data_IF_491912594541
#
_entry.id   IF_491912594541
#
_cell.length_a   1.000
_cell.length_b   1.000
_cell.length_c   1.000
_cell.angle_alpha   90.00
_cell.angle_beta   90.00
_cell.angle_gamma   90.00
#
_symmetry.space_group_name_H-M   'P 1'
#
loop_
_entity.id
_entity.type
_entity.pdbx_description
1 polymer ?
#
# COMPACT_ATOMS: atom_id res chain seq x y z
N UNK A 1 -25.38 -9.59 -8.99
CA UNK A 1 -25.28 -8.37 -9.55
C UNK A 1 -25.49 -7.51 -8.61
N UNK A 2 -24.27 -7.11 -8.22
CA UNK A 2 -24.57 -5.92 -7.23
C UNK A 2 -23.74 -4.91 -7.97
N UNK A 3 -24.04 -4.07 -7.76
CA UNK A 3 -23.83 -2.64 -8.63
C UNK A 3 -21.79 -2.16 -8.15
N UNK A 4 -21.52 -1.76 -8.95
CA UNK A 4 -20.36 -1.41 -8.79
C UNK A 4 -20.32 0.36 -8.95
N UNK A 5 -20.47 0.64 -7.71
CA UNK A 5 -20.33 2.24 -7.82
C UNK A 5 -19.84 2.92 -8.57
N UNK A 6 -19.55 3.20 -9.55
CA UNK A 6 -18.85 4.32 -10.16
C UNK A 6 -18.52 5.74 -9.03
N UNK A 7 -17.57 5.83 -8.29
CA UNK A 7 -16.74 6.72 -7.84
C UNK A 7 -16.04 7.52 -8.93
N UNK A 8 -16.50 8.73 -9.13
CA UNK A 8 -15.93 9.63 -10.44
C UNK A 8 -14.56 9.99 -10.14
N UNK A 9 -13.72 9.25 -8.63
CA UNK A 9 -12.64 9.61 -8.63
C UNK A 9 -11.82 8.78 -9.79
N UNK A 10 -12.58 7.95 -10.23
CA UNK A 10 -11.41 6.59 -11.20
C UNK A 10 -11.02 7.08 -12.69
N UNK A 11 -11.44 8.09 -12.87
CA UNK A 11 -10.80 8.28 -14.18
C UNK A 11 -10.01 9.28 -14.15
N UNK A 12 -8.76 9.83 -13.49
CA UNK A 12 -7.83 10.50 -13.57
C UNK A 12 -6.80 9.29 -13.24
N UNK A 13 -6.30 8.54 -14.14
CA UNK A 13 -4.63 7.25 -13.95
C UNK A 13 -3.93 8.34 -14.10
N UNK A 14 -3.00 8.60 -13.22
CA UNK A 14 -2.27 9.60 -12.85
C UNK A 14 -1.47 10.11 -11.66
N UNK A 15 -0.92 10.83 -11.55
CA UNK A 15 -0.30 11.83 -10.68
C UNK A 15 -1.24 13.02 -10.70
N UNK A 16 -1.70 13.09 -9.29
CA UNK A 16 -2.43 14.16 -8.92
C UNK A 16 -1.60 14.84 -7.46
N UNK A 17 -1.74 16.66 -7.95
CA UNK A 17 -1.49 17.21 -7.21
C UNK A 17 -2.23 18.41 -7.05
N UNK A 18 -2.18 18.58 -5.68
CA UNK A 18 -2.63 19.95 -4.79
C UNK A 18 -2.35 20.99 -5.48
N UNK A 19 -3.71 21.48 -5.90
CA UNK A 19 -3.39 22.85 -6.65
C UNK A 19 -2.55 24.67 -5.67
N UNK A 20 -1.67 24.65 -6.15
CA UNK A 20 -1.04 25.74 -4.96
C UNK A 20 -1.29 27.01 -5.89
N UNK A 21 -1.48 28.26 -5.26
CA UNK A 21 -1.54 29.49 -5.72
C UNK A 21 -0.25 29.96 -7.02
N UNK A 22 0.97 29.72 -7.14
CA UNK A 22 1.67 29.33 -8.50
C UNK A 22 1.02 28.54 -9.53
N UNK A 23 -0.04 27.68 -9.47
CA UNK A 23 -0.24 26.75 -10.16
C UNK A 23 -1.30 27.40 -10.31
N UNK A 24 -2.62 27.85 -9.58
CA UNK A 24 -3.71 28.62 -10.12
C UNK A 24 -3.91 30.01 -11.28
N UNK A 25 -2.63 30.46 -10.11
CA UNK A 25 -2.03 31.85 -11.48
C UNK A 25 -1.79 31.13 -12.66
N UNK A 26 -1.04 30.57 -12.82
CA UNK A 26 -0.08 30.25 -14.04
C UNK A 26 -1.82 29.36 -15.18
N UNK A 27 -2.28 28.80 -14.64
CA UNK A 27 -3.87 27.89 -14.97
C UNK A 27 -4.45 29.40 -15.26
N UNK A 28 -4.44 30.35 -14.83
CA UNK A 28 -5.71 31.62 -15.68
C UNK A 28 -4.98 32.03 -16.51
N UNK A 29 -3.53 32.44 -16.71
CA UNK A 29 -2.69 33.19 -17.59
C UNK A 29 -2.81 32.28 -18.28
N UNK A 30 -3.02 31.22 -18.38
CA UNK A 30 -3.09 30.10 -19.49
C UNK A 30 -4.16 29.50 -20.51
N UNK A 31 -5.26 30.05 -19.59
CA UNK A 31 -6.66 30.30 -20.03
C UNK A 31 -7.11 31.43 -21.01
N UNK A 32 -6.25 32.61 -20.90
CA UNK A 32 -6.43 33.87 -21.69
C UNK A 32 -5.22 33.72 -22.72
N UNK A 33 -4.03 32.77 -22.79
CA UNK A 33 -3.35 32.66 -23.76
C UNK A 33 -3.68 32.32 -25.49
N UNK A 34 -3.89 33.15 -26.29
CA UNK A 34 -4.61 33.52 -27.61
C UNK A 34 -3.52 32.11 -28.43
N UNK A 35 -2.55 31.63 -27.85
CA UNK A 35 -1.34 30.91 -28.82
C UNK A 35 -1.52 29.45 -28.54
N UNK A 36 -2.18 29.09 -27.11
CA UNK A 36 -2.80 27.87 -26.83
C UNK A 36 -4.12 27.28 -27.14
N UNK A 37 -4.16 26.26 -27.85
CA UNK A 37 -5.51 25.99 -28.09
C UNK A 37 -6.50 25.70 -27.69
N UNK A 38 -7.55 25.90 -28.04
CA UNK A 38 -8.98 26.26 -26.83
C UNK A 38 -8.81 25.12 -26.48
N UNK A 39 -9.15 23.73 -26.71
CA UNK A 39 -9.13 23.17 -25.55
C UNK A 39 -8.39 22.91 -24.55
N UNK A 40 -7.18 23.51 -24.71
CA UNK A 40 -6.31 23.49 -23.51
C UNK A 40 -6.53 24.55 -22.63
N UNK A 41 -6.75 25.82 -23.21
CA UNK A 41 -7.46 26.75 -22.67
C UNK A 41 -8.54 26.73 -21.97
N UNK A 42 -9.52 26.02 -22.26
CA UNK A 42 -11.08 25.23 -21.63
C UNK A 42 -10.48 24.34 -19.90
N UNK A 43 -9.84 23.54 -20.21
CA UNK A 43 -9.13 22.66 -19.47
C UNK A 43 -8.32 23.41 -18.39
N UNK A 44 -7.66 24.36 -18.27
CA UNK A 44 -6.71 25.31 -17.63
C UNK A 44 -7.90 26.35 -16.55
N UNK A 45 -9.00 26.39 -17.43
CA UNK A 45 -10.46 27.31 -16.98
C UNK A 45 -10.73 26.58 -15.57
N UNK A 46 -11.21 25.09 -16.24
CA UNK A 46 -11.45 24.36 -15.47
C UNK A 46 -10.98 23.65 -14.27
N UNK A 47 -9.40 23.38 -14.58
CA UNK A 47 -8.71 23.40 -13.04
C UNK A 47 -8.44 24.18 -12.32
N UNK A 48 -8.10 25.62 -13.10
CA UNK A 48 -8.18 26.90 -11.84
C UNK A 48 -9.19 26.70 -10.80
N UNK A 49 -10.11 26.45 -10.63
CA UNK A 49 -11.36 26.25 -10.21
C UNK A 49 -11.07 25.04 -9.01
N UNK A 50 -10.60 23.87 -9.77
CA UNK A 50 -9.91 22.69 -8.74
C UNK A 50 -8.68 22.96 -7.73
N UNK A 51 -9.15 22.32 -6.81
CA UNK A 51 -8.52 22.26 -5.23
C UNK A 51 -7.47 20.99 -5.77
N UNK A 52 -7.34 20.12 -6.36
CA UNK A 52 -6.72 19.08 -6.60
C UNK A 52 -6.61 19.08 -8.57
N UNK A 53 -5.62 18.90 -8.87
CA UNK A 53 -5.62 19.13 -10.51
C UNK A 53 -4.37 17.81 -11.25
N UNK A 54 -4.65 16.81 -12.29
CA UNK A 54 -3.93 15.79 -12.38
C UNK A 54 -2.48 16.67 -13.41
N UNK A 55 -1.39 15.72 -12.83
CA UNK A 55 -0.44 16.61 -13.16
C UNK A 55 0.02 16.44 -15.07
N UNK A 56 -0.64 15.42 -15.32
CA UNK A 56 -0.61 15.28 -16.89
C UNK A 56 -1.17 16.17 -17.88
N UNK A 57 -2.62 16.90 -17.35
CA UNK A 57 -2.87 18.07 -18.08
C UNK A 57 -2.00 19.07 -17.88
N UNK A 58 -1.68 19.69 -16.42
CA UNK A 58 -0.82 20.76 -15.88
C UNK A 58 0.18 20.66 -16.84
N UNK A 59 0.98 19.37 -17.29
CA UNK A 59 1.96 19.49 -17.86
C UNK A 59 1.47 19.51 -19.55
N UNK A 60 0.36 19.17 -19.64
CA UNK A 60 0.41 19.51 -21.32
C UNK A 60 -0.01 20.79 -21.70
N UNK A 61 -0.46 21.70 -20.83
CA UNK A 61 -0.59 23.07 -20.82
C UNK A 61 0.59 23.94 -20.50
N UNK A 62 1.75 23.36 -20.11
CA UNK A 62 2.76 23.84 -20.12
C UNK A 62 3.92 24.01 -21.22
N UNK A 63 3.81 22.71 -21.71
CA UNK A 63 4.47 22.04 -23.30
C UNK A 63 3.47 23.19 -24.13
N UNK A 64 2.48 23.29 -24.11
CA UNK A 64 1.48 24.09 -25.28
C UNK A 64 1.85 25.49 -25.18
N UNK A 65 2.20 25.98 -23.69
CA UNK A 65 2.73 27.35 -23.37
C UNK A 65 3.96 27.44 -24.33
N UNK A 66 4.14 29.03 -24.21
CA UNK A 66 5.35 29.78 -25.24
C UNK A 66 6.69 29.83 -24.01
N UNK A 67 8.07 29.26 -24.78
CA UNK A 67 8.77 29.08 -24.23
C UNK A 67 8.99 30.79 -23.26
N UNK A 68 8.76 31.41 -23.98
CA UNK A 68 9.10 32.87 -23.54
C UNK A 68 8.27 33.42 -22.32
N UNK A 69 6.91 32.71 -22.08
CA UNK A 69 6.21 32.90 -21.02
C UNK A 69 6.20 31.80 -20.05
N UNK A 70 6.44 30.71 -20.30
CA UNK A 70 6.74 29.51 -19.39
C UNK A 70 7.74 29.62 -18.23
N UNK A 71 6.56 29.57 -17.01
CA UNK A 71 7.10 29.32 -15.69
C UNK A 71 8.32 28.20 -15.55
N UNK A 72 9.05 28.75 -14.80
CA UNK A 72 9.89 27.67 -14.33
C UNK A 72 9.00 26.55 -13.32
N UNK A 73 9.56 24.87 -13.56
CA UNK A 73 8.59 24.13 -13.21
C UNK A 73 9.32 23.51 -11.95
N UNK A 74 9.87 23.77 -11.65
CA UNK A 74 10.54 23.48 -9.89
C UNK A 74 9.60 24.82 -9.10
N UNK A 75 9.96 26.10 -9.82
CA UNK A 75 9.38 27.37 -8.90
C UNK A 75 7.09 27.14 -8.89
N UNK A 76 6.59 26.41 -10.14
CA UNK A 76 5.50 26.01 -10.12
C UNK A 76 5.13 25.01 -9.13
N UNK A 77 5.96 23.78 -9.25
CA UNK A 77 5.48 22.71 -8.02
C UNK A 77 6.39 23.31 -6.20
N UNK A 78 6.50 24.17 -6.57
CA UNK A 78 7.26 24.51 -5.23
C UNK A 78 5.76 24.59 -4.20
N UNK A 79 6.03 24.26 -3.00
CA UNK A 79 5.21 23.88 -1.81
C UNK A 79 3.87 23.17 -2.29
N UNK A 80 3.66 22.55 -3.44
CA UNK A 80 2.66 21.66 -4.20
C UNK A 80 2.82 20.27 -3.13
N UNK A 81 1.49 19.25 -3.00
CA UNK A 81 1.90 18.46 -2.16
C UNK A 81 1.03 17.18 -3.34
N UNK A 82 1.66 16.29 -3.22
CA UNK A 82 0.96 14.83 -4.20
C UNK A 82 0.24 14.08 -3.53
N UNK A 83 -0.78 14.20 -4.16
CA UNK A 83 -2.05 13.63 -3.76
C UNK A 83 -1.90 12.00 -4.21
N UNK A 84 -1.02 11.16 -3.65
CA UNK A 84 -1.00 9.56 -3.44
C UNK A 84 -2.38 9.01 -2.52
N UNK A 85 -3.26 8.74 -3.91
CA UNK A 85 -4.45 7.35 -3.06
C UNK A 85 -3.70 6.61 -3.06
N UNK A 86 -3.34 6.34 -2.09
CA UNK A 86 -3.01 4.66 -1.25
C UNK A 86 -4.03 3.86 -1.69
N UNK A 87 -3.34 3.06 -2.39
CA UNK A 87 -4.34 1.54 -3.24
C UNK A 87 -5.41 1.05 -2.12
N UNK A 88 -6.26 0.63 -2.26
CA UNK A 88 -7.55 -0.34 -1.16
C UNK A 88 -6.54 -0.91 -0.76
N UNK A 89 -6.49 -0.80 0.31
CA UNK A 89 -5.11 -1.99 1.56
C UNK A 89 -5.77 -3.52 1.34
N UNK A 90 -4.58 -3.98 0.32
CA UNK A 90 -4.69 -5.72 0.02
C UNK A 90 -5.47 -6.29 1.08
N UNK A 91 -6.51 -6.73 0.61
CA UNK A 91 -7.70 -7.99 1.65
C UNK A 91 -6.49 -8.91 1.69
N UNK A 92 -6.79 -9.49 3.18
CA UNK A 92 -5.49 -10.62 3.42
C UNK A 92 -6.51 -11.67 3.40
N UNK A 93 -5.79 -13.21 2.55
CA UNK A 93 -6.30 -13.91 2.51
C UNK A 93 -6.73 -14.20 3.43
N UNK A 94 -8.39 -15.28 3.74
CA UNK A 94 -8.21 -16.00 4.90
C UNK A 94 -7.54 -17.22 5.52
N UNK A 95 -6.90 -17.86 5.00
CA UNK A 95 -5.30 -18.57 5.43
C UNK A 95 -4.30 -17.27 6.30
N UNK A 96 -3.92 -16.74 5.66
CA UNK A 96 -3.47 -15.40 6.28
C UNK A 96 -4.07 -15.47 7.70
N UNK A 97 -5.60 -14.71 7.68
CA UNK A 97 -6.09 -14.12 8.87
C UNK A 97 -6.09 -16.01 9.99
N UNK A 98 -6.37 -17.05 9.35
CA UNK A 98 -6.32 -17.99 10.81
C UNK A 98 -4.88 -17.80 11.16
N UNK A 99 -3.65 -18.02 10.15
CA UNK A 99 -2.47 -18.22 10.68
C UNK A 99 -2.31 -17.43 11.99
N UNK A 100 -2.46 -16.07 11.27
CA UNK A 100 -2.08 -14.45 12.94
C UNK A 100 -2.67 -14.72 13.67
N UNK A 101 -4.30 -15.76 13.81
CA UNK A 101 -5.28 -16.05 15.08
C UNK A 101 -4.13 -16.80 15.48
N UNK A 102 -3.70 -18.03 15.11
CA UNK A 102 -2.66 -19.23 15.47
C UNK A 102 -1.30 -18.51 15.93
N UNK A 103 -1.03 -17.86 15.95
CA UNK A 103 0.34 -17.33 16.46
C UNK A 103 -0.19 -15.76 17.34
N UNK A 104 -0.90 -14.92 17.49
CA UNK A 104 -1.61 -14.51 18.45
C UNK A 104 -2.35 -15.35 19.84
N UNK A 105 -2.67 -16.36 19.43
CA UNK A 105 -3.12 -17.70 20.17
C UNK A 105 -1.99 -18.44 21.35
N UNK A 106 -1.07 -18.72 20.42
CA UNK A 106 0.26 -19.35 20.90
C UNK A 106 0.89 -17.83 22.03
N UNK A 107 1.33 -17.15 21.35
CA UNK A 107 1.87 -15.69 22.26
C UNK A 107 1.30 -15.38 23.38
N UNK A 108 -0.30 -15.36 23.23
CA UNK A 108 -1.30 -15.36 24.69
C UNK A 108 -0.68 -16.46 25.91
N UNK A 109 -0.58 -18.01 25.09
CA UNK A 109 -0.29 -18.89 25.66
C UNK A 109 0.80 -18.95 26.55
N UNK A 110 1.87 -18.66 26.15
CA UNK A 110 3.37 -18.45 26.52
C UNK A 110 3.30 -17.50 27.61
N UNK A 111 2.92 -16.39 27.04
CA UNK A 111 2.67 -15.57 28.37
C UNK A 111 2.11 -15.67 29.52
N UNK A 112 0.97 -16.34 29.17
CA UNK A 112 0.13 -17.21 30.40
C UNK A 112 0.70 -18.52 31.35
N UNK A 113 1.89 -18.56 30.40
CA UNK A 113 2.99 -19.47 30.82
C UNK A 113 4.18 -19.62 31.73
N UNK A 114 3.86 -18.07 31.04
CA UNK A 114 5.19 -16.99 32.43
C UNK A 114 4.41 -16.44 33.34
N UNK A 115 3.44 -15.99 33.24
CA UNK A 115 2.68 -15.56 34.24
C UNK A 115 2.24 -16.49 35.47
N UNK A 116 2.25 -17.68 35.58
CA UNK A 116 1.93 -18.92 36.31
C UNK A 116 3.19 -19.73 36.89
N UNK A 117 4.19 -19.35 35.96
CA UNK A 117 5.66 -20.37 36.23
C UNK A 117 5.79 -20.55 37.41
N UNK A 118 5.97 -19.43 38.58
CA UNK A 118 5.78 -19.58 39.50
C UNK A 118 4.76 -20.18 40.83
N UNK A 119 3.44 -20.56 40.52
CA UNK A 119 2.69 -21.00 41.22
C UNK A 119 2.53 -22.37 40.68
N UNK A 120 2.97 -23.01 39.45
CA UNK A 120 2.67 -24.39 39.28
C UNK A 120 3.36 -24.97 39.66
N UNK A 121 3.11 -26.04 39.91
CA UNK A 121 4.81 -27.22 40.27
C UNK A 121 5.46 -27.39 39.25
N UNK A 122 7.03 -26.98 39.24
CA UNK A 122 7.81 -27.10 38.03
C UNK A 122 7.42 -29.06 37.71
N UNK A 123 7.36 -28.93 36.19
CA UNK A 123 6.69 -30.18 35.48
C UNK A 123 8.04 -30.86 35.83
N UNK A 124 8.69 -31.84 36.06
CA UNK A 124 9.42 -32.88 35.89
C UNK A 124 9.40 -33.86 34.77
N UNK A 125 9.71 -33.01 34.01
CA UNK A 125 10.03 -33.46 32.61
C UNK A 125 11.47 -33.39 31.37
N UNK A 126 12.10 -33.89 32.91
CA UNK A 126 13.27 -34.84 32.27
C UNK A 126 13.57 -35.86 33.21
N UNK A 127 12.37 -36.43 32.43
CA UNK A 127 12.89 -38.44 32.74
C UNK A 127 14.51 -38.58 32.31
N UNK A 128 15.37 -39.06 32.60
CA UNK A 128 16.43 -38.88 32.21
C UNK A 128 16.82 -40.57 31.93
N UNK A 129 15.59 -41.12 31.92
CA UNK A 129 15.21 -42.45 31.27
C UNK A 129 14.21 -42.83 29.92
N UNK A 130 14.75 -42.95 28.91
CA UNK A 130 13.74 -42.98 28.14
C UNK A 130 12.68 -44.24 28.59
N UNK A 131 11.59 -44.35 28.27
CA UNK A 131 10.73 -45.31 28.83
C UNK A 131 10.66 -46.65 27.79
N UNK A 132 10.88 -47.65 28.75
CA UNK A 132 11.28 -48.96 28.12
C UNK A 132 10.38 -48.94 26.75
N UNK A 133 9.50 -48.59 26.27
CA UNK A 133 8.60 -48.54 25.19
C UNK A 133 9.66 -48.00 24.08
N UNK A 134 10.56 -47.02 24.37
CA UNK A 134 11.54 -46.15 23.33
C UNK A 134 12.80 -47.10 23.06
N UNK A 135 13.47 -48.14 24.04
CA UNK A 135 14.13 -48.70 24.51
C UNK A 135 14.26 -49.94 23.47
N UNK A 136 12.95 -50.50 22.95
CA UNK A 136 12.26 -51.29 22.16
C UNK A 136 12.44 -51.13 21.26
N UNK A 137 13.56 -50.96 20.38
CA UNK A 137 13.64 -50.47 19.28
C UNK A 137 13.42 -51.28 18.00
N UNK A 138 12.49 -50.73 17.26
CA UNK A 138 11.68 -51.11 15.97
C UNK A 138 12.68 -50.88 15.30
N UNK A 139 14.26 -50.96 15.29
CA UNK A 139 15.29 -50.65 14.61
C UNK A 139 14.63 -52.08 13.41
N UNK A 140 14.70 -50.99 12.33
CA UNK A 140 14.69 -52.30 10.72
C UNK A 140 15.91 -53.06 10.95
N UNK A 141 16.08 -54.15 11.34
CA UNK A 141 17.15 -54.97 10.99
C UNK A 141 16.80 -55.34 9.90
N UNK A 142 17.15 -54.49 8.78
CA UNK A 142 17.33 -55.13 7.50
C UNK A 142 18.58 -55.95 7.32
N UNK A 143 18.61 -57.42 7.08
CA UNK A 143 19.77 -57.89 6.08
C UNK A 143 18.89 -59.55 5.58
N UNK A 144 19.11 -59.20 4.17
CA UNK A 144 19.74 -60.00 3.36
C UNK A 144 19.63 -61.60 3.21
N UNK A 145 18.75 -62.24 2.64
CA UNK A 145 18.72 -63.10 1.74
C UNK A 145 19.30 -64.74 2.12
N UNK A 146 17.97 -65.28 0.91
CA UNK A 146 18.87 -66.92 0.14
C UNK A 146 18.84 -67.57 1.35
N UNK A 147 17.87 -68.63 1.15
CA UNK A 147 18.13 -70.04 0.19
C UNK A 147 17.25 -70.90 -0.07
#
# INVERSE_FOLDING_TARGET
MVSESDNPEQNSSGLIISNNDSIRSFLLSASEDVQLPRELRETALNLSSLNKAPYKSIRQIWVGSLPSIRPDLFRLFSGSEFVFTSPKPREKSEELKARLRQLAERAERDEYRELVKDILPKSSATEPFSSYKDQLGFGKFFFFNFK
#
